data_IF_054978900274
#
_entry.id   IF_054978900274
#
_cell.length_a   1.000
_cell.length_b   1.000
_cell.length_c   1.000
_cell.angle_alpha   90.00
_cell.angle_beta   90.00
_cell.angle_gamma   90.00
#
_symmetry.space_group_name_H-M   'P 1'
#
loop_
_entity.id
_entity.type
_entity.pdbx_description
1 polymer ?
#
# COMPACT_ATOMS: atom_id res chain seq x y z
N UNK A 1 -12.81 10.41 7.53
CA UNK A 1 -11.97 10.35 6.05
C UNK A 1 -10.77 9.20 6.92
N UNK A 2 -11.02 8.39 5.70
CA UNK A 2 -9.68 7.05 6.28
C UNK A 2 -8.30 7.77 5.26
N UNK A 3 -7.31 8.11 6.32
CA UNK A 3 -5.90 8.29 5.70
C UNK A 3 -5.14 6.84 5.57
N UNK A 4 -4.70 6.79 4.47
CA UNK A 4 -3.35 5.16 4.41
C UNK A 4 -2.39 6.48 4.88
N UNK A 5 -1.83 6.03 5.79
CA UNK A 5 -0.08 6.69 5.56
C UNK A 5 0.74 4.82 5.81
N UNK A 6 1.68 4.80 4.84
CA UNK A 6 2.87 3.95 4.76
C UNK A 6 4.03 4.21 4.64
N UNK A 7 5.36 3.38 5.24
CA UNK A 7 6.57 3.68 4.65
C UNK A 7 6.90 2.22 3.82
N UNK A 8 7.97 2.85 3.12
CA UNK A 8 8.75 1.74 2.70
C UNK A 8 10.05 0.97 3.46
N UNK A 9 10.39 -0.41 3.10
CA UNK A 9 11.07 -1.13 3.24
C UNK A 9 12.26 -0.45 3.48
N UNK A 10 12.76 0.71 2.74
CA UNK A 10 14.11 1.22 2.48
C UNK A 10 14.32 1.96 3.83
N UNK A 11 12.54 2.62 4.41
CA UNK A 11 12.68 3.84 5.63
C UNK A 11 12.90 5.10 4.77
N UNK A 12 13.49 5.25 3.35
CA UNK A 12 13.56 6.48 3.25
C UNK A 12 12.03 7.58 2.01
N UNK A 13 11.29 6.45 2.02
CA UNK A 13 10.23 6.46 1.33
C UNK A 13 8.75 6.72 2.06
N UNK A 14 7.98 7.36 1.96
CA UNK A 14 6.48 6.84 2.18
C UNK A 14 5.53 7.90 1.42
N UNK A 15 4.20 6.96 1.37
CA UNK A 15 3.22 7.64 0.92
C UNK A 15 2.03 7.45 1.60
N UNK A 16 1.58 8.67 1.43
CA UNK A 16 0.10 9.24 1.79
C UNK A 16 -0.86 9.11 0.91
N UNK A 17 -2.16 8.64 1.22
CA UNK A 17 -3.23 8.59 0.46
C UNK A 17 -4.87 8.80 1.24
N UNK A 18 -5.74 9.93 0.30
CA UNK A 18 -6.81 10.16 1.05
C UNK A 18 -7.92 9.39 -0.14
N UNK A 19 -7.48 8.10 -0.60
CA UNK A 19 -8.31 7.54 -2.11
C UNK A 19 -9.15 6.59 -1.14
N UNK A 20 -10.91 6.47 -1.46
CA UNK A 20 -11.10 5.32 -1.14
C UNK A 20 -10.74 3.77 -1.26
N UNK A 21 -10.69 3.42 -0.46
CA UNK A 21 -10.40 1.72 -0.61
C UNK A 21 -11.26 0.92 -1.50
N UNK A 22 -11.06 0.42 -2.48
CA UNK A 22 -11.75 -0.69 -3.22
C UNK A 22 -12.04 -1.91 -2.24
N UNK A 23 -10.78 -2.31 -1.51
CA UNK A 23 -10.81 -3.18 -0.57
C UNK A 23 -9.71 -3.78 0.34
N UNK A 24 -9.97 -3.74 1.35
CA UNK A 24 -8.91 -4.54 2.84
C UNK A 24 -9.14 -5.60 2.65
N UNK A 25 -7.74 -6.37 2.46
CA UNK A 25 -7.88 -7.94 2.68
C UNK A 25 -6.62 -8.64 2.91
N UNK A 26 -6.42 -9.45 3.50
CA UNK A 26 -5.09 -10.37 3.65
C UNK A 26 -5.38 -11.61 2.77
N UNK A 27 -3.94 -11.40 2.22
CA UNK A 27 -4.02 -12.50 1.05
C UNK A 27 -2.81 -13.65 1.56
N UNK A 28 -3.47 -15.05 1.46
CA UNK A 28 -2.17 -15.99 1.70
C UNK A 28 -1.93 -17.16 0.96
N UNK A 29 -2.08 -16.23 -0.87
CA UNK A 29 -2.03 -17.16 -1.60
C UNK A 29 -0.24 -16.91 -1.80
N UNK A 30 0.24 -18.19 -2.77
CA UNK A 30 1.37 -18.60 -2.83
C UNK A 30 2.57 -17.38 -4.10
N UNK A 31 1.66 -16.77 -4.66
CA UNK A 31 2.01 -15.39 -5.73
C UNK A 31 2.69 -14.33 -4.47
N UNK A 32 1.12 -14.09 -3.56
CA UNK A 32 1.64 -13.01 -2.85
C UNK A 32 3.01 -13.19 -1.77
N UNK A 33 2.72 -14.90 -1.11
CA UNK A 33 4.00 -15.28 -0.45
C UNK A 33 5.35 -15.23 -1.22
N UNK A 34 5.70 -15.64 -2.12
CA UNK A 34 6.62 -15.01 -2.74
C UNK A 34 6.75 -13.80 -3.05
N UNK A 35 5.82 -12.98 -3.44
CA UNK A 35 6.18 -11.60 -3.63
C UNK A 35 6.64 -10.74 -2.63
N UNK A 36 6.38 -10.94 -0.91
CA UNK A 36 6.52 -10.13 0.09
C UNK A 36 8.00 -10.90 0.78
N UNK A 37 7.71 -12.42 0.51
CA UNK A 37 8.35 -13.12 1.86
C UNK A 37 7.54 -13.56 3.35
N UNK A 38 6.39 -13.19 2.97
CA UNK A 38 5.50 -13.27 4.56
C UNK A 38 4.47 -13.91 4.59
N UNK A 39 3.98 -15.14 5.27
CA UNK A 39 3.16 -15.91 5.33
C UNK A 39 2.05 -15.32 4.76
N UNK A 40 1.76 -14.24 4.90
CA UNK A 40 0.50 -13.28 4.33
C UNK A 40 0.52 -11.76 4.64
N UNK A 41 0.28 -11.70 2.87
CA UNK A 41 -0.07 -9.65 2.49
C UNK A 41 -1.42 -9.73 2.81
N UNK A 42 -0.90 -8.22 3.83
CA UNK A 42 -2.25 -7.52 4.11
C UNK A 42 -1.99 -6.33 3.15
N UNK A 43 -3.06 -6.19 2.48
CA UNK A 43 -2.86 -4.54 0.56
C UNK A 43 -4.88 -3.78 0.89
N UNK A 44 -4.47 -3.16 0.45
CA UNK A 44 -5.26 -1.72 0.62
C UNK A 44 -4.99 -1.91 -1.03
N UNK A 45 -6.46 -1.57 -1.44
CA UNK A 45 -6.43 -1.58 -2.97
C UNK A 45 -7.39 -0.11 -3.19
N UNK A 46 -7.08 0.94 -4.14
CA UNK A 46 -7.73 1.94 -4.41
C UNK A 46 -7.99 2.07 -6.15
N UNK A 47 -8.98 2.74 -6.91
CA UNK A 47 -9.21 3.23 -7.92
C UNK A 47 -7.65 3.80 -8.93
N UNK A 48 -7.53 3.20 -9.90
CA UNK A 48 -6.22 3.74 -10.49
C UNK A 48 -6.28 5.37 -10.41
N UNK A 49 -7.65 5.70 -11.00
CA UNK A 49 -7.86 6.97 -11.47
C UNK A 49 -7.65 7.68 -10.30
N UNK A 50 -7.75 7.19 -8.84
CA UNK A 50 -7.32 7.83 -7.49
C UNK A 50 -6.06 8.23 -7.62
N UNK A 51 -5.62 7.57 -8.22
CA UNK A 51 -3.64 8.56 -8.60
C UNK A 51 -3.25 9.55 -7.74
N UNK A 52 -3.79 10.57 -8.32
CA UNK A 52 -3.16 11.89 -8.00
C UNK A 52 -3.99 12.12 -6.81
N UNK A 53 -4.65 11.40 -5.63
CA UNK A 53 -4.64 11.82 -3.98
C UNK A 53 -3.37 10.83 -3.53
N UNK A 54 -2.47 10.47 -3.80
CA UNK A 54 -1.45 9.53 -3.45
C UNK A 54 -0.51 10.66 -3.07
N UNK A 55 0.15 11.03 -2.28
CA UNK A 55 1.60 12.03 -2.31
C UNK A 55 2.66 10.63 -1.84
N UNK A 56 3.88 11.20 -2.65
CA UNK A 56 5.16 10.02 -2.50
C UNK A 56 5.90 11.03 -2.09
N UNK A 57 6.54 10.78 -1.11
CA UNK A 57 7.54 11.12 -0.16
C UNK A 57 9.14 10.35 0.16
N UNK A 58 10.42 11.16 -0.51
CA UNK A 58 11.51 10.63 -0.18
C UNK A 58 11.86 11.75 0.61
N UNK A 59 13.21 10.64 1.10
CA UNK A 59 13.93 11.68 2.54
C UNK A 59 15.01 12.21 2.27
N UNK A 60 15.78 11.77 0.86
CA UNK A 60 17.36 12.28 0.86
C UNK A 60 17.19 13.77 0.18
#
# INVERSE_FOLDING_TARGET
MSVIDKSFLCGACSNQSEAPPLNIRTCHCRRCQKATGSAFYSRVMVLLDSYDQIKLTHSL
#
